data_IF_431275459870
#
_entry.id   IF_431275459870
#
_cell.length_a   1.000
_cell.length_b   1.000
_cell.length_c   1.000
_cell.angle_alpha   90.00
_cell.angle_beta   90.00
_cell.angle_gamma   90.00
#
_symmetry.space_group_name_H-M   'P 1'
#
loop_
_entity.id
_entity.type
_entity.pdbx_description
1 polymer ?
#
# COMPACT_ATOMS: atom_id res chain seq x y z
N UNK A 1 -8.04 19.57 4.96
CA UNK A 1 -7.48 19.05 3.80
C UNK A 1 -7.90 18.23 3.30
N UNK A 2 -9.43 18.03 1.80
CA UNK A 2 -9.47 17.30 1.74
C UNK A 2 -8.59 16.30 0.59
N UNK A 3 -7.85 14.72 0.57
CA UNK A 3 -6.61 14.42 0.72
C UNK A 3 -7.09 13.75 -0.80
N UNK A 4 -6.65 14.83 -1.93
CA UNK A 4 -7.41 13.53 -3.55
C UNK A 4 -6.60 12.78 -3.18
N UNK A 5 -7.23 11.38 -3.73
CA UNK A 5 -6.38 10.12 -3.97
C UNK A 5 -6.69 9.75 -5.53
N UNK A 6 -5.32 9.54 -5.93
CA UNK A 6 -5.26 9.02 -7.93
C UNK A 6 -6.12 7.70 -7.63
N UNK A 7 -6.67 7.30 -9.04
CA UNK A 7 -7.76 6.38 -8.91
C UNK A 7 -6.42 5.07 -9.13
N UNK A 8 -5.47 5.25 -9.30
CA UNK A 8 -3.97 3.88 -8.64
C UNK A 8 -3.68 4.31 -7.61
N UNK A 9 -3.79 4.81 -6.82
CA UNK A 9 -4.25 4.83 -5.10
C UNK A 9 -5.76 4.24 -4.23
N UNK A 10 -6.54 4.99 -4.95
CA UNK A 10 -7.49 4.14 -4.28
C UNK A 10 -8.27 2.76 -4.71
N UNK A 11 -7.21 2.23 -5.86
CA UNK A 11 -7.27 0.84 -6.30
C UNK A 11 -6.56 0.08 -4.94
N UNK A 12 -5.36 0.69 -5.06
CA UNK A 12 -4.48 -0.47 -4.32
C UNK A 12 -5.12 -0.08 -2.46
N UNK A 13 -5.84 1.40 -2.29
CA UNK A 13 -6.03 0.84 -0.83
C UNK A 13 -7.31 -0.19 -0.54
N UNK A 14 -8.13 0.01 -2.21
CA UNK A 14 -9.46 -1.46 -2.10
C UNK A 14 -9.05 -2.22 -1.95
N UNK A 15 -7.89 -2.74 -2.69
CA UNK A 15 -7.80 -4.22 -2.60
C UNK A 15 -7.23 -4.96 -1.10
N UNK A 16 -6.21 -3.90 -0.24
CA UNK A 16 -6.07 -3.93 0.67
C UNK A 16 -7.18 -3.73 1.80
N UNK A 17 -8.35 -3.21 2.21
CA UNK A 17 -9.62 -3.16 2.41
C UNK A 17 -10.32 -4.60 2.38
N UNK A 18 -10.28 -4.80 0.92
CA UNK A 18 -11.02 -6.46 0.51
C UNK A 18 -10.02 -7.67 0.93
N UNK A 19 -8.59 -7.25 1.61
CA UNK A 19 -7.83 -8.30 2.25
C UNK A 19 -6.82 -8.70 1.00
N UNK A 20 -7.14 -7.75 -0.10
CA UNK A 20 -6.06 -8.31 -0.31
C UNK A 20 -4.50 -8.18 0.23
N UNK A 21 -3.32 -9.10 -0.34
CA UNK A 21 -2.13 -8.80 0.52
C UNK A 21 -1.15 -7.81 -0.21
N UNK A 22 -0.31 -6.93 -0.16
CA UNK A 22 0.92 -6.34 -0.58
C UNK A 22 1.65 -6.19 0.62
N UNK A 23 3.13 -6.97 -0.77
CA UNK A 23 3.86 -7.46 -0.03
C UNK A 23 5.43 -6.98 -1.09
N UNK A 24 6.27 -6.28 0.13
CA UNK A 24 7.00 -5.63 -0.12
C UNK A 24 8.66 -6.98 -0.14
N UNK A 25 8.96 -7.43 -1.36
CA UNK A 25 10.17 -8.28 -1.80
C UNK A 25 11.56 -7.72 -1.75
N UNK A 26 12.56 -8.28 -0.98
CA UNK A 26 13.91 -6.82 -0.79
C UNK A 26 14.99 -8.38 -1.79
N UNK A 27 15.22 -8.14 -2.36
CA UNK A 27 16.65 -9.46 -2.86
C UNK A 27 17.68 -8.51 -2.75
N UNK A 28 18.58 -9.92 -1.96
CA UNK A 28 19.93 -9.29 -2.14
C UNK A 28 20.58 -9.01 -3.26
N UNK A 29 20.43 -9.23 -4.74
CA UNK A 29 21.34 -9.12 -6.54
C UNK A 29 20.17 -8.23 -6.96
N UNK A 30 19.06 -7.62 -6.88
CA UNK A 30 17.94 -6.66 -7.57
C UNK A 30 17.28 -6.40 -6.24
N UNK A 31 17.12 -4.53 -6.27
CA UNK A 31 16.28 -3.67 -5.78
C UNK A 31 14.91 -4.31 -5.71
N UNK A 32 14.08 -3.40 -4.34
CA UNK A 32 13.03 -3.78 -3.67
C UNK A 32 11.97 -3.86 -4.76
N UNK A 33 10.91 -4.97 -5.12
CA UNK A 33 9.74 -4.76 -5.73
C UNK A 33 8.59 -4.93 -4.93
N UNK A 34 7.06 -4.67 -5.28
CA UNK A 34 6.51 -4.88 -4.73
C UNK A 34 5.21 -5.89 -5.26
N UNK A 35 4.44 -6.66 -4.57
CA UNK A 35 3.77 -7.50 -5.22
C UNK A 35 1.81 -7.35 -4.35
N UNK A 36 0.98 -7.44 -4.86
CA UNK A 36 -0.42 -7.16 -4.96
C UNK A 36 -1.13 -8.12 -5.56
N UNK A 37 -2.04 -9.39 -4.54
CA UNK A 37 -2.47 -10.42 -5.75
C UNK A 37 -1.54 -10.93 -6.60
N UNK A 38 -0.29 -11.32 -6.42
CA UNK A 38 0.32 -11.72 -7.63
C UNK A 38 1.23 -10.78 -8.93
N UNK A 39 0.64 -9.90 -8.60
CA UNK A 39 0.74 -8.42 -9.39
C UNK A 39 1.58 -7.62 -9.14
N UNK A 40 3.02 -7.00 -9.87
CA UNK A 40 4.16 -5.68 -9.76
C UNK A 40 3.54 -4.74 -9.56
N UNK A 41 3.59 -4.16 -8.65
CA UNK A 41 2.64 -2.48 -8.16
C UNK A 41 3.82 -1.63 -8.81
N UNK A 42 4.00 -0.17 -9.16
CA UNK A 42 4.79 0.26 -9.34
C UNK A 42 5.36 1.63 -7.72
N UNK A 43 6.57 1.01 -8.14
CA UNK A 43 7.38 1.51 -6.87
C UNK A 43 6.93 2.97 -5.97
N UNK A 44 7.28 3.78 -6.84
CA UNK A 44 6.79 5.19 -6.70
C UNK A 44 4.88 5.41 -6.60
N UNK A 45 4.16 4.35 -6.98
CA UNK A 45 2.90 4.39 -5.96
C UNK A 45 2.74 4.09 -4.70
N UNK A 46 3.52 2.70 -4.54
CA UNK A 46 3.53 2.35 -2.57
C UNK A 46 3.95 3.25 -2.14
N UNK A 47 5.38 4.00 -2.70
CA UNK A 47 6.06 5.36 -1.77
C UNK A 47 4.97 6.40 -1.50
N UNK A 48 4.22 6.93 -2.39
CA UNK A 48 3.55 7.73 -2.09
C UNK A 48 2.37 7.45 -1.07
N UNK A 49 1.61 6.30 -1.06
CA UNK A 49 1.01 5.80 0.17
C UNK A 49 2.24 5.41 1.26
N UNK A 50 3.17 5.59 1.42
CA UNK A 50 3.54 5.29 2.52
C UNK A 50 4.06 6.87 3.07
N UNK A 51 4.51 7.60 2.16
CA UNK A 51 4.46 8.73 2.43
C UNK A 51 3.25 9.76 2.97
N UNK A 52 2.24 9.37 2.52
CA UNK A 52 0.92 9.64 3.03
C UNK A 52 0.71 9.06 3.99
N UNK A 53 1.16 8.14 4.82
CA UNK A 53 0.94 7.12 5.88
C UNK A 53 -0.80 6.42 5.48
N UNK A 54 -0.58 6.12 4.75
CA UNK A 54 -2.06 5.17 4.37
C UNK A 54 -2.24 3.87 4.36
N UNK A 55 -0.62 3.53 4.25
CA UNK A 55 -0.78 1.51 4.61
C UNK A 55 0.77 2.24 5.66
N UNK A 56 1.22 0.79 6.20
CA UNK A 56 2.13 1.07 6.85
C UNK A 56 2.51 -0.77 6.89
N UNK A 57 4.08 -1.17 7.18
CA UNK A 57 4.44 -2.29 7.19
C UNK A 57 4.00 -3.32 8.37
N UNK A 58 3.62 -4.30 8.66
CA UNK A 58 3.37 -4.90 9.27
C UNK A 58 4.55 -5.51 10.06
N UNK A 59 4.87 -5.47 11.28
CA UNK A 59 6.48 -4.82 11.64
C UNK A 59 6.92 -6.59 11.60
N UNK A 60 7.63 -7.26 10.33
CA UNK A 60 8.34 -8.41 10.14
C UNK A 60 9.52 -7.80 10.32
N UNK A 61 10.13 -8.00 11.73
CA UNK A 61 12.07 -8.12 11.74
C UNK A 61 12.59 -8.79 11.21
N UNK A 62 13.11 -9.06 10.13
CA UNK A 62 14.21 -10.03 9.65
C UNK A 62 13.78 -10.74 8.40
N UNK A 63 13.14 -10.62 7.93
CA UNK A 63 12.11 -11.28 6.81
C UNK A 63 12.65 -10.29 5.15
N UNK A 64 13.29 -11.71 4.48
CA UNK A 64 13.13 -10.63 3.07
C UNK A 64 11.44 -10.31 2.35
N UNK A 65 10.61 -10.65 2.74
CA UNK A 65 9.27 -9.92 2.08
C UNK A 65 8.73 -9.32 3.75
N UNK A 66 8.19 -8.42 3.18
CA UNK A 66 7.46 -7.34 4.50
C UNK A 66 6.05 -7.17 4.20
N UNK A 67 5.12 -7.64 4.49
CA UNK A 67 3.50 -7.43 4.83
C UNK A 67 3.56 -6.01 5.20
N UNK A 68 2.48 -4.89 4.47
CA UNK A 68 1.78 -4.21 4.50
C UNK A 68 0.22 -4.17 4.86
N UNK A 69 -0.22 -3.43 5.75
CA UNK A 69 -1.33 -3.51 5.81
C UNK A 69 -2.15 -1.81 6.01
N UNK A 70 -3.47 -1.62 5.46
CA UNK A 70 -4.09 -0.16 5.79
C UNK A 70 -3.80 0.59 7.11
N UNK A 71 -3.74 1.77 6.94
CA UNK A 71 -3.82 2.54 8.36
C UNK A 71 -5.08 3.04 8.83
N UNK A 72 -5.77 3.55 9.89
CA UNK A 72 -6.52 4.33 10.13
C UNK A 72 -7.08 5.27 8.96
N UNK A 73 -5.74 5.60 8.89
CA UNK A 73 -5.64 7.20 7.82
C UNK A 73 -6.39 6.58 6.39
N UNK A 74 -5.85 5.54 6.28
CA UNK A 74 -6.18 5.11 4.80
C UNK A 74 -7.59 4.86 4.81
N UNK A 75 -8.02 3.84 6.10
CA UNK A 75 -9.26 3.75 5.96
C UNK A 75 -10.09 5.18 5.69
N UNK A 76 -10.20 6.22 6.50
CA UNK A 76 -10.55 7.31 6.45
C UNK A 76 -10.66 7.96 4.83
N UNK A 77 -9.15 7.74 4.31
CA UNK A 77 -9.38 8.50 3.07
C UNK A 77 -9.92 7.68 1.92
N UNK A 78 -10.42 6.45 2.16
CA UNK A 78 -11.41 5.69 1.25
C UNK A 78 -12.54 6.09 1.23
N UNK A 79 -13.00 6.24 2.79
CA UNK A 79 -14.28 6.58 3.23
C UNK A 79 -14.76 8.36 2.62
N UNK A 80 -13.53 8.97 2.42
CA UNK A 80 -13.46 10.63 1.68
C UNK A 80 -13.92 10.30 -0.05
N UNK A 81 -13.31 9.62 -0.61
CA UNK A 81 -13.81 9.21 -1.42
C UNK A 81 -15.26 8.84 -1.99
N UNK A 82 -15.68 7.52 -1.02
CA UNK A 82 -17.26 7.21 -1.59
C UNK A 82 -18.26 8.26 -1.38
N UNK A 83 -18.11 9.48 -0.68
CA UNK A 83 -19.19 10.50 -0.07
C UNK A 83 -18.50 11.69 -0.67
N UNK A 84 -17.95 11.77 -1.98
CA UNK A 84 -17.75 12.77 -2.91
C UNK A 84 -18.06 12.00 -4.46
#
# INVERSE_FOLDING_TARGET
>A
MSRVLTQAEARVLRALRDGAELTRHTRVERGPYYLMQGRRLSMPLVKQLEEKRLIAPDQSRGSTTTSYTLTPAGHEALEDLQEG
#
